data_IF_844458756595
#
_entry.id   IF_844458756595
#
_cell.length_a   1.000
_cell.length_b   1.000
_cell.length_c   1.000
_cell.angle_alpha   90.00
_cell.angle_beta   90.00
_cell.angle_gamma   90.00
#
_symmetry.space_group_name_H-M   'P 1'
#
loop_
_entity.id
_entity.type
_entity.pdbx_description
1 polymer ?
#
# COMPACT_ATOMS: atom_id res chain seq x y z
N UNK A 1 1.69 -32.07 -5.94
CA UNK A 1 2.51 -30.91 -6.68
C UNK A 1 2.80 -29.47 -6.00
N UNK A 2 3.90 -29.80 -4.77
CA UNK A 2 4.06 -28.29 -4.23
C UNK A 2 3.98 -26.90 -5.35
N UNK A 3 3.16 -26.33 -4.93
CA UNK A 3 2.93 -24.37 -5.03
C UNK A 3 4.13 -24.37 -4.98
N UNK A 4 5.14 -24.01 -6.38
CA UNK A 4 6.44 -23.10 -5.85
C UNK A 4 6.26 -21.60 -5.57
N UNK A 5 7.02 -22.11 -4.40
CA UNK A 5 7.31 -20.48 -3.47
C UNK A 5 8.05 -19.74 -4.25
N UNK A 6 7.93 -20.13 -5.76
CA UNK A 6 9.00 -18.53 -6.24
C UNK A 6 8.06 -17.08 -6.40
N UNK A 7 8.65 -15.76 -6.69
CA UNK A 7 8.40 -14.72 -6.59
C UNK A 7 7.67 -14.62 -7.78
N UNK A 8 6.29 -13.68 -7.84
CA UNK A 8 5.20 -13.81 -9.04
C UNK A 8 5.79 -12.03 -9.62
N UNK A 9 7.11 -12.19 -10.28
CA UNK A 9 7.33 -10.83 -10.33
C UNK A 9 6.43 -9.95 -11.18
N UNK A 10 5.01 -10.33 -11.88
CA UNK A 10 4.68 -9.36 -12.43
C UNK A 10 3.40 -8.83 -11.17
N UNK A 11 3.14 -9.57 -10.07
CA UNK A 11 2.75 -8.54 -8.82
C UNK A 11 3.82 -8.09 -8.33
N UNK A 12 4.89 -7.60 -7.88
CA UNK A 12 6.30 -7.26 -7.59
C UNK A 12 5.82 -5.82 -8.27
N UNK A 13 5.64 -5.92 -9.94
CA UNK A 13 5.96 -4.99 -10.65
C UNK A 13 4.53 -4.04 -10.40
N UNK A 14 3.46 -4.38 -10.07
CA UNK A 14 2.26 -3.74 -9.89
C UNK A 14 2.46 -3.17 -8.69
N UNK A 15 3.06 -3.99 -7.48
CA UNK A 15 3.07 -2.67 -6.30
C UNK A 15 3.72 -1.41 -6.12
N UNK A 16 5.23 -1.74 -7.14
CA UNK A 16 5.72 -0.65 -8.11
C UNK A 16 5.11 0.64 -8.53
N UNK A 17 4.18 0.13 -9.62
CA UNK A 17 3.00 1.00 -10.27
C UNK A 17 2.16 1.53 -9.27
N UNK A 18 1.32 1.06 -8.46
CA UNK A 18 0.85 1.60 -7.26
C UNK A 18 1.38 2.19 -6.49
N UNK A 19 2.45 2.20 -5.69
CA UNK A 19 3.72 3.04 -4.97
C UNK A 19 3.54 4.49 -5.72
N UNK A 20 4.03 4.30 -7.18
CA UNK A 20 4.11 5.52 -7.74
C UNK A 20 2.59 6.43 -7.95
N UNK A 21 1.55 5.46 -8.41
CA UNK A 21 0.19 6.01 -7.99
C UNK A 21 -0.18 7.16 -7.01
N UNK A 22 0.06 6.49 -5.93
CA UNK A 22 0.04 7.02 -4.70
C UNK A 22 0.42 8.27 -4.46
N UNK A 23 1.83 8.09 -4.80
CA UNK A 23 3.20 9.50 -5.20
C UNK A 23 2.79 10.31 -5.61
N UNK A 24 2.19 10.34 -7.20
CA UNK A 24 1.83 11.17 -7.90
C UNK A 24 0.52 11.80 -7.62
N UNK A 25 -0.28 11.12 -7.03
CA UNK A 25 -1.61 11.97 -6.54
C UNK A 25 -1.06 13.20 -5.55
N UNK A 26 -0.45 12.03 -4.78
CA UNK A 26 -0.29 12.79 -3.41
C UNK A 26 0.84 14.30 -3.67
N UNK A 27 1.47 14.15 -5.02
CA UNK A 27 2.43 15.38 -5.54
C UNK A 27 1.39 16.39 -5.98
N UNK A 28 0.31 15.76 -7.22
CA UNK A 28 -0.62 16.49 -7.52
C UNK A 28 -1.15 17.35 -6.66
N UNK A 29 -1.96 16.79 -5.40
CA UNK A 29 -2.72 17.74 -4.78
C UNK A 29 -1.71 18.69 -4.20
N UNK A 30 -0.38 18.52 -3.97
CA UNK A 30 0.15 19.31 -3.78
C UNK A 30 0.54 20.53 -4.46
N UNK A 31 0.56 20.21 -5.73
CA UNK A 31 0.76 21.31 -6.56
C UNK A 31 -0.87 22.14 -6.93
N UNK A 32 -1.82 20.75 -6.98
CA UNK A 32 -3.34 22.01 -6.52
C UNK A 32 -3.26 23.08 -6.00
N UNK A 33 -3.03 22.93 -4.92
CA UNK A 33 -2.99 24.14 -3.74
C UNK A 33 -2.42 25.04 -4.62
N UNK A 34 -1.72 25.44 -5.36
CA UNK A 34 -0.94 26.60 -6.11
C UNK A 34 -1.54 26.80 -7.50
N UNK A 35 -2.31 25.53 -8.30
CA UNK A 35 -2.94 25.76 -9.44
C UNK A 35 -3.96 26.32 -9.28
N UNK A 36 -4.95 27.03 -10.52
CA UNK A 36 -5.74 27.64 -11.13
C UNK A 36 -6.78 26.69 -11.70
N UNK A 37 -6.47 25.47 -11.54
CA UNK A 37 -7.62 24.62 -12.11
C UNK A 37 -7.38 23.09 -11.20
N UNK A 38 -8.66 22.21 -11.15
CA UNK A 38 -8.42 20.87 -10.25
C UNK A 38 -7.94 19.83 -11.10
N UNK A 39 -6.82 19.09 -10.40
CA UNK A 39 -6.24 18.13 -11.15
C UNK A 39 -7.40 16.84 -11.47
N UNK A 40 -6.91 16.53 -13.17
CA UNK A 40 -7.78 15.69 -13.64
C UNK A 40 -8.11 13.86 -12.49
N UNK A 41 -9.16 13.73 -12.53
CA UNK A 41 -9.96 12.73 -11.56
C UNK A 41 -9.02 11.29 -11.65
N UNK A 42 -8.39 11.14 -12.98
CA UNK A 42 -7.74 9.82 -12.57
C UNK A 42 -6.00 9.79 -11.75
N UNK A 43 -5.79 10.91 -11.96
CA UNK A 43 -4.88 11.44 -10.83
C UNK A 43 -5.15 11.41 -9.44
N UNK A 44 -6.28 12.40 -9.41
CA UNK A 44 -6.32 13.08 -8.13
C UNK A 44 -7.21 11.36 -7.12
N UNK A 45 -7.27 10.26 -7.79
CA UNK A 45 -8.23 9.24 -7.24
C UNK A 45 -7.04 8.41 -7.42
N UNK A 46 -5.25 8.67 -7.38
CA UNK A 46 -4.67 7.57 -6.98
C UNK A 46 -4.37 6.73 -5.30
N UNK A 47 -4.80 7.32 -4.39
CA UNK A 47 -4.84 7.04 -3.28
C UNK A 47 -5.55 5.79 -3.66
N UNK A 48 -6.92 5.29 -3.90
CA UNK A 48 -7.23 3.96 -4.43
C UNK A 48 -5.86 2.79 -5.12
N UNK A 49 -4.79 3.08 -5.35
CA UNK A 49 -3.66 1.90 -5.35
C UNK A 49 -3.61 1.43 -3.53
N UNK A 50 -3.75 2.53 -2.50
CA UNK A 50 -3.64 1.85 -1.14
C UNK A 50 -4.66 0.60 -1.03
N UNK A 51 -6.24 0.47 -1.58
CA UNK A 51 -6.75 -0.74 -2.05
C UNK A 51 -5.99 -1.72 -2.49
N UNK A 52 -5.87 -1.45 -3.39
CA UNK A 52 -4.91 -2.97 -4.43
C UNK A 52 -3.85 -3.48 -3.54
N UNK A 53 -3.26 -2.52 -2.64
CA UNK A 53 -2.01 -2.74 -1.63
C UNK A 53 -2.82 -3.72 -0.94
N UNK A 54 -3.72 -3.44 -0.12
CA UNK A 54 -4.15 -4.44 0.92
C UNK A 54 -5.15 -5.32 0.28
N UNK A 55 -5.40 -5.88 -0.71
CA UNK A 55 -6.00 -6.94 -1.41
C UNK A 55 -5.11 -7.57 -2.00
N UNK A 56 -3.57 -6.91 -2.27
CA UNK A 56 -2.36 -7.70 -2.35
C UNK A 56 -1.84 -8.40 -1.52
N UNK A 57 -2.22 -7.27 -0.71
CA UNK A 57 -1.15 -7.81 0.68
C UNK A 57 -1.74 -9.36 0.96
N UNK A 58 -3.34 -9.50 1.40
CA UNK A 58 -3.92 -10.43 1.57
C UNK A 58 -3.46 -11.49 0.97
N UNK A 59 -3.34 -11.49 -0.83
CA UNK A 59 -3.26 -12.85 -1.78
C UNK A 59 -1.94 -13.22 -1.08
N UNK A 60 -0.86 -12.06 -0.79
CA UNK A 60 0.47 -12.61 -0.93
C UNK A 60 1.07 -13.25 0.42
N UNK A 61 0.26 -12.65 1.48
CA UNK A 61 0.45 -13.14 2.37
C UNK A 61 0.01 -14.99 2.74
N UNK A 62 -1.29 -15.27 2.12
CA UNK A 62 -1.76 -16.57 2.10
C UNK A 62 -0.58 -17.55 0.88
N UNK A 63 -0.47 -16.69 -0.20
CA UNK A 63 0.80 -17.82 -1.06
C UNK A 63 1.73 -17.67 -0.71
N UNK A 64 2.52 -17.00 0.28
CA UNK A 64 3.22 -17.36 1.08
C UNK A 64 3.44 -18.43 2.16
N UNK A 65 2.41 -17.62 3.09
CA UNK A 65 2.28 -18.55 4.75
C UNK A 65 1.16 -19.61 4.56
N UNK A 66 0.45 -19.96 3.85
CA UNK A 66 -0.66 -20.74 4.27
C UNK A 66 -0.02 -21.83 4.52
N UNK A 67 0.82 -22.58 3.76
CA UNK A 67 0.77 -23.93 3.98
C UNK A 67 1.54 -24.23 5.31
N UNK A 68 2.43 -22.99 5.70
CA UNK A 68 3.22 -23.19 6.83
C UNK A 68 2.07 -23.48 8.01
N UNK A 69 1.20 -22.04 8.12
CA UNK A 69 -0.12 -22.65 9.02
C UNK A 69 -0.57 -23.62 9.11
N UNK A 70 -0.99 -24.25 7.61
CA UNK A 70 -1.51 -25.83 7.93
C UNK A 70 -0.86 -26.63 8.35
N UNK A 71 0.15 -26.59 7.90
CA UNK A 71 1.34 -27.69 8.71
C UNK A 71 1.60 -27.41 10.39
N UNK A 72 1.77 -26.16 10.81
CA UNK A 72 2.30 -26.23 12.41
C UNK A 72 1.06 -25.36 12.89
N UNK A 73 0.16 -24.58 12.37
CA UNK A 73 -1.21 -24.02 12.90
C UNK A 73 -0.47 -22.83 13.46
N UNK A 74 -1.05 -22.40 15.04
CA UNK A 74 -0.27 -21.17 15.18
C UNK A 74 1.54 -20.97 15.62
N UNK A 75 2.10 -22.30 15.70
CA UNK A 75 3.19 -22.55 15.98
C UNK A 75 4.21 -21.89 14.66
N UNK A 76 3.50 -21.47 13.60
CA UNK A 76 4.13 -20.78 12.40
C UNK A 76 4.05 -18.94 12.58
N UNK A 77 2.92 -18.95 13.69
CA UNK A 77 2.92 -17.44 13.73
C UNK A 77 4.43 -16.24 14.57
N UNK A 78 5.17 -17.03 15.38
CA UNK A 78 6.38 -16.34 15.18
C UNK A 78 7.36 -15.65 14.24
N UNK A 79 7.71 -17.24 13.49
CA UNK A 79 8.42 -17.01 12.39
C UNK A 79 7.78 -16.37 11.13
N UNK A 80 6.44 -15.95 10.93
CA UNK A 80 5.49 -15.22 10.00
C UNK A 80 5.64 -14.07 10.57
N UNK A 81 5.85 -13.45 11.71
CA UNK A 81 5.60 -12.37 12.46
C UNK A 81 7.32 -11.61 12.44
N UNK A 82 8.49 -12.75 12.73
CA UNK A 82 9.41 -11.82 12.59
C UNK A 82 9.89 -11.43 11.06
N UNK A 83 9.14 -12.00 10.08
CA UNK A 83 9.83 -11.61 8.56
C UNK A 83 8.63 -10.32 8.35
N UNK A 84 7.76 -10.49 8.74
CA UNK A 84 7.13 -8.77 8.67
C UNK A 84 8.02 -7.84 9.84
N UNK A 85 8.05 -7.82 11.03
CA UNK A 85 8.63 -7.14 11.75
C UNK A 85 9.76 -6.69 10.77
N UNK A 86 10.80 -7.46 10.56
CA UNK A 86 11.86 -7.80 9.77
C UNK A 86 11.95 -6.73 8.16
N UNK A 87 10.84 -6.31 7.41
CA UNK A 87 9.97 -5.87 6.61
C UNK A 87 9.65 -4.63 6.71
N UNK A 88 8.87 -3.92 7.87
CA UNK A 88 8.43 -2.74 8.15
C UNK A 88 9.33 -2.11 8.98
N UNK A 89 9.81 -2.91 10.14
CA UNK A 89 10.28 -2.47 11.41
C UNK A 89 11.35 -1.31 11.25
N UNK A 90 12.51 -1.50 10.33
CA UNK A 90 13.81 -0.75 10.14
C UNK A 90 13.83 0.19 8.70
N UNK A 91 12.85 0.26 7.89
CA UNK A 91 12.09 1.59 7.09
C UNK A 91 11.97 2.42 8.19
N UNK A 92 10.50 2.06 8.49
CA UNK A 92 9.40 3.09 9.64
C UNK A 92 10.23 3.43 10.50
N UNK A 93 11.58 3.12 11.06
CA UNK A 93 12.03 3.84 12.50
C UNK A 93 13.10 4.38 11.83
N UNK A 94 13.80 4.25 10.57
CA UNK A 94 14.51 5.16 10.31
C UNK A 94 14.26 6.56 9.75
N UNK A 95 12.73 6.26 9.03
CA UNK A 95 11.97 7.91 8.51
C UNK A 95 11.65 8.06 9.92
N UNK A 96 10.89 8.04 11.05
CA UNK A 96 10.51 8.50 12.03
C UNK A 96 12.02 9.34 13.16
N UNK A 97 13.01 9.11 12.67
CA UNK A 97 14.10 9.48 13.10
C UNK A 97 14.86 10.57 12.18
N UNK A 98 14.69 10.14 11.01
CA UNK A 98 14.84 11.54 9.64
C UNK A 98 13.80 12.87 10.15
N UNK A 99 12.57 12.20 10.33
CA UNK A 99 11.50 13.13 10.84
C UNK A 99 11.70 14.19 11.99
N UNK A 100 11.79 13.22 12.67
CA UNK A 100 12.35 14.22 14.28
C UNK A 100 13.65 15.00 14.08
N UNK A 101 14.43 14.55 13.57
CA UNK A 101 15.72 15.01 13.00
C UNK A 101 15.47 16.58 12.57
N UNK A 102 14.70 16.69 11.32
CA UNK A 102 14.58 17.55 10.18
C UNK A 102 13.24 18.04 10.96
N UNK A 103 12.56 17.60 11.47
CA UNK A 103 11.58 18.71 12.48
C UNK A 103 12.47 19.88 13.49
N UNK A 104 13.20 19.32 13.97
CA UNK A 104 13.79 19.64 14.91
C UNK A 104 14.83 21.07 14.44
N UNK A 105 15.74 20.73 13.01
CA UNK A 105 16.43 21.61 11.86
C UNK A 105 15.39 22.06 11.70
N UNK A 106 14.06 22.17 11.28
CA UNK A 106 13.12 23.32 10.42
C UNK A 106 12.74 24.17 12.07
N UNK A 107 12.75 23.50 13.04
CA UNK A 107 12.24 24.73 14.55
C UNK A 107 13.52 25.66 14.45
N UNK A 108 14.72 25.15 14.63
CA UNK A 108 15.84 25.99 14.64
C UNK A 108 15.77 27.02 13.67
N UNK A 109 15.59 26.78 12.34
CA UNK A 109 16.05 27.45 11.11
C UNK A 109 14.74 28.48 11.30
N UNK A 110 13.52 28.06 10.89
CA UNK A 110 11.99 28.88 10.58
C UNK A 110 11.47 28.89 11.79
N UNK A 111 11.86 28.47 13.01
CA UNK A 111 11.39 28.54 14.33
C UNK A 111 9.53 28.14 14.48
N UNK A 112 9.41 27.45 13.54
CA UNK A 112 8.17 26.11 13.75
C UNK A 112 8.74 24.58 12.89
N UNK A 113 7.98 23.52 13.50
CA UNK A 113 8.05 22.68 12.99
C UNK A 113 7.16 22.51 11.75
N UNK A 114 7.77 22.09 10.88
CA UNK A 114 6.56 22.25 9.83
C UNK A 114 6.28 20.74 8.98
N UNK A 115 7.05 19.57 9.58
CA UNK A 115 7.34 18.77 8.84
C UNK A 115 5.87 18.01 9.28
N UNK A 116 5.42 18.03 10.90
CA UNK A 116 4.43 17.24 11.46
C UNK A 116 4.23 17.96 12.63
N UNK A 117 2.93 17.91 13.03
CA UNK A 117 2.33 18.71 14.20
C UNK A 117 2.28 17.25 15.21
N UNK A 118 2.23 17.82 16.70
CA UNK A 118 1.85 16.41 18.09
C UNK A 118 2.14 17.85 19.27
N UNK A 119 0.60 17.31 19.73
CA UNK A 119 0.43 17.60 20.98
C UNK A 119 1.35 16.78 22.53
N UNK A 120 1.91 15.41 22.00
CA UNK A 120 2.43 14.79 22.93
C UNK A 120 3.36 13.81 22.07
N UNK A 121 4.61 14.65 21.60
CA UNK A 121 5.61 14.16 20.61
C UNK A 121 5.79 12.70 21.45
N UNK A 122 6.35 12.45 22.69
CA UNK A 122 6.98 11.06 23.18
C UNK A 122 5.77 9.82 23.31
N UNK A 123 4.59 10.44 23.47
CA UNK A 123 3.36 9.47 23.12
C UNK A 123 3.11 9.21 21.62
N UNK A 124 2.86 10.03 21.27
CA UNK A 124 3.03 9.87 19.28
C UNK A 124 4.21 8.97 18.63
N UNK A 125 5.66 9.55 19.07
CA UNK A 125 6.69 8.72 18.48
C UNK A 125 6.49 7.48 19.00
N UNK A 126 6.14 7.04 20.57
CA UNK A 126 5.91 5.59 21.18
C UNK A 126 4.82 4.62 20.14
N UNK A 127 3.49 5.62 20.10
CA UNK A 127 2.65 4.69 19.48
C UNK A 127 3.01 4.41 17.47
N UNK A 128 4.11 5.71 16.80
CA UNK A 128 4.19 5.56 15.54
C UNK A 128 5.42 4.31 15.33
N UNK A 129 6.17 4.27 16.11
CA UNK A 129 7.19 3.10 16.46
C UNK A 129 5.87 1.46 16.39
N UNK A 130 5.49 1.90 17.82
CA UNK A 130 4.56 0.48 17.95
C UNK A 130 3.38 -0.12 16.89
N UNK A 131 3.40 0.88 15.49
CA UNK A 131 2.28 0.92 14.30
C UNK A 131 0.51 1.11 15.16
N UNK A 132 0.95 1.83 15.84
CA UNK A 132 -0.79 1.91 16.29
C UNK A 132 -1.64 3.67 15.96
N UNK A 133 -0.54 4.64 15.16
CA UNK A 133 -1.19 5.51 14.92
C UNK A 133 -2.00 5.39 14.00
N UNK A 134 -2.10 3.88 12.59
CA UNK A 134 -3.51 3.90 11.68
C UNK A 134 -5.07 3.31 12.34
N UNK A 135 -4.47 2.30 13.92
CA UNK A 135 -6.18 2.27 14.76
C UNK A 135 -6.10 3.56 15.44
N UNK A 136 -6.20 4.68 14.94
CA UNK A 136 -6.29 5.92 16.17
C UNK A 136 -5.66 6.23 17.22
N UNK A 137 -4.44 5.49 17.77
CA UNK A 137 -3.68 5.93 18.59
C UNK A 137 -2.73 6.79 18.25
N UNK A 138 -2.53 7.82 19.15
CA UNK A 138 -1.47 8.92 19.00
C UNK A 138 -1.59 9.75 17.42
N UNK A 139 -0.89 10.53 16.97
CA UNK A 139 -1.21 11.44 15.95
C UNK A 139 -0.09 10.56 14.94
N UNK A 140 -0.47 10.28 13.43
CA UNK A 140 0.22 10.41 12.67
C UNK A 140 1.20 11.10 12.24
N UNK A 141 2.72 10.81 12.66
CA UNK A 141 3.32 11.41 12.42
C UNK A 141 4.05 11.32 10.84
N UNK A 142 4.12 10.30 10.34
CA UNK A 142 4.03 10.79 8.86
C UNK A 142 2.53 10.05 8.13
N UNK A 143 2.50 10.66 7.12
CA UNK A 143 1.04 10.07 6.40
C UNK A 143 0.66 9.44 5.94
N UNK A 144 2.07 8.66 5.24
CA UNK A 144 1.63 7.11 4.49
C UNK A 144 1.44 6.05 5.62
N UNK A 145 2.20 6.10 6.63
CA UNK A 145 2.29 5.04 7.56
C UNK A 145 0.85 4.29 8.30
N UNK A 146 -0.20 5.26 8.47
CA UNK A 146 -1.31 4.82 8.71
C UNK A 146 -1.75 3.12 8.37
N UNK A 147 -1.18 3.16 6.77
CA UNK A 147 -1.53 2.23 5.63
C UNK A 147 -0.76 0.78 6.85
N UNK A 148 0.42 0.97 6.62
CA UNK A 148 1.79 0.12 7.34
C UNK A 148 0.98 -0.26 8.84
N UNK A 149 0.16 0.67 9.22
CA UNK A 149 0.12 0.00 10.85
C UNK A 149 -1.15 -1.01 10.83
N UNK A 150 -1.85 -0.77 9.67
CA UNK A 150 -3.69 -1.34 9.80
C UNK A 150 -3.08 -2.47 9.03
N UNK A 151 -1.83 -2.65 8.25
CA UNK A 151 -1.42 -3.78 7.75
C UNK A 151 -0.87 -4.58 8.55
N UNK A 152 0.41 -3.88 9.52
CA UNK A 152 0.60 -4.74 10.71
C UNK A 152 -0.56 -5.45 11.50
N UNK A 153 -2.06 -4.59 11.86
CA UNK A 153 -2.85 -4.78 12.44
C UNK A 153 -3.38 -6.24 11.84
N UNK A 154 -3.44 -6.54 10.66
CA UNK A 154 -4.48 -7.48 9.37
C UNK A 154 -3.05 -8.78 10.14
N UNK A 155 -1.57 -8.58 9.86
CA UNK A 155 -1.00 -9.64 10.29
C UNK A 155 -1.42 -9.97 11.53
N UNK A 156 -1.66 -9.78 12.99
CA UNK A 156 -1.76 -10.06 14.00
C UNK A 156 -3.33 -10.99 14.04
N UNK A 157 -3.81 -10.17 13.00
CA UNK A 157 -5.17 -11.21 12.80
C UNK A 157 -5.49 -12.17 11.45
N UNK A 158 -4.09 -12.56 10.81
CA UNK A 158 -3.93 -13.09 9.74
C UNK A 158 -4.32 -14.71 10.08
N UNK A 159 -3.90 -15.44 11.10
CA UNK A 159 -4.54 -16.55 11.39
C UNK A 159 -5.89 -17.12 11.67
N UNK A 160 -6.45 -16.06 11.97
CA UNK A 160 -7.85 -15.56 12.65
C UNK A 160 -8.64 -16.20 10.95
N UNK A 161 -8.28 -14.94 10.18
CA UNK A 161 -8.99 -14.83 8.70
C UNK A 161 -8.65 -16.03 8.19
N UNK A 162 -7.04 -16.82 8.05
CA UNK A 162 -6.97 -17.91 7.10
C UNK A 162 -8.19 -18.95 7.77
N UNK A 163 -8.04 -19.20 9.01
CA UNK A 163 -9.08 -20.10 9.85
C UNK A 163 -10.64 -20.08 8.92
N UNK A 164 -11.04 -18.47 8.77
CA UNK A 164 -12.76 -18.64 8.19
C UNK A 164 -12.38 -18.67 6.74
N UNK A 165 -11.48 -17.99 5.99
CA UNK A 165 -11.71 -18.23 4.89
C UNK A 165 -11.23 -19.40 4.15
N UNK A 166 -10.25 -20.55 4.99
CA UNK A 166 -10.04 -21.48 4.09
C UNK A 166 -11.03 -22.77 5.46
N UNK A 167 -11.95 -22.74 5.82
CA UNK A 167 -12.63 -23.33 6.83
C UNK A 167 -13.17 -24.38 5.84
N UNK A 168 -13.36 -25.51 5.83
CA UNK A 168 -14.41 -26.79 5.31
C UNK A 168 -15.52 -26.96 5.33
N UNK A 169 -16.25 -25.79 6.39
CA UNK A 169 -17.28 -25.70 6.19
C UNK A 169 -17.95 -24.24 4.90
N UNK A 170 -18.51 -24.68 4.53
CA UNK A 170 -18.72 -23.76 3.35
C UNK A 170 -19.95 -22.41 4.07
N UNK A 171 -20.97 -22.81 4.48
CA UNK A 171 -21.29 -21.78 5.10
C UNK A 171 -20.60 -20.25 5.70
N UNK A 172 -19.53 -20.82 6.21
CA UNK A 172 -18.88 -20.01 7.04
C UNK A 172 -17.85 -19.45 6.30
N UNK A 173 -17.22 -19.84 5.31
CA UNK A 173 -16.63 -19.00 4.37
C UNK A 173 -17.41 -18.14 3.36
N UNK A 174 -18.94 -18.67 2.89
CA UNK A 174 -19.46 -17.38 2.36
C UNK A 174 -19.72 -16.26 3.44
N UNK A 175 -20.28 -16.63 4.51
CA UNK A 175 -20.14 -15.36 5.45
C UNK A 175 -19.22 -14.58 5.85
N UNK A 176 -17.80 -15.12 5.59
CA UNK A 176 -16.56 -14.38 5.75
C UNK A 176 -16.95 -13.56 4.63
N UNK A 177 -17.31 -14.04 3.36
CA UNK A 177 -16.85 -13.27 2.01
C UNK A 177 -17.91 -12.19 1.90
N UNK A 178 -19.28 -12.25 2.48
CA UNK A 178 -19.92 -11.81 2.50
C UNK A 178 -20.06 -10.37 3.41
N UNK A 179 -19.66 -10.82 4.93
CA UNK A 179 -19.29 -9.85 5.26
C UNK A 179 -18.00 -8.58 5.39
N UNK A 180 -17.16 -9.53 4.27
CA UNK A 180 -15.87 -8.51 4.20
C UNK A 180 -16.97 -7.64 3.00
N UNK A 181 -17.32 -8.22 2.37
CA UNK A 181 -17.71 -7.23 0.94
C UNK A 181 -19.05 -6.29 1.58
N UNK A 182 -20.00 -6.42 2.37
CA UNK A 182 -20.64 -5.49 3.37
C UNK A 182 -19.71 -4.68 3.62
N UNK A 183 -18.78 -4.88 4.85
CA UNK A 183 -18.49 -3.72 5.30
C UNK A 183 -17.37 -3.12 4.46
N UNK A 184 -16.69 -3.38 3.84
CA UNK A 184 -16.28 -2.47 2.25
C UNK A 184 -17.46 -1.38 2.10
N UNK A 185 -18.97 -2.32 2.33
CA UNK A 185 -19.95 -1.25 1.26
C UNK A 185 -20.31 -0.12 2.53
N UNK A 186 -20.25 -0.38 3.53
CA UNK A 186 -20.72 -0.25 4.60
C UNK A 186 -19.74 0.99 5.23
N UNK A 187 -17.91 0.79 4.88
CA UNK A 187 -17.25 2.27 4.85
C UNK A 187 -17.55 3.02 3.66
N UNK A 188 -17.43 2.54 3.00
CA UNK A 188 -17.55 3.30 1.61
C UNK A 188 -18.81 4.11 1.73
N UNK A 189 -19.88 4.05 1.86
CA UNK A 189 -21.31 4.88 2.33
C UNK A 189 -21.05 4.91 3.53
N UNK A 190 -20.67 5.02 4.29
CA UNK A 190 -20.26 6.29 5.53
C UNK A 190 -19.56 7.53 5.04
N UNK A 191 -19.12 7.13 3.64
CA UNK A 191 -18.18 7.90 3.10
C UNK A 191 -18.62 9.15 2.25
N UNK A 192 -18.31 10.17 2.21
CA UNK A 192 -19.21 11.80 0.89
C UNK A 192 -18.93 10.64 -0.64
N UNK A 193 -19.94 10.69 -0.94
CA UNK A 193 -20.41 10.03 -2.47
C UNK A 193 -19.66 8.64 -2.77
N UNK A 194 -19.54 7.71 -1.52
CA UNK A 194 -19.18 6.70 -1.72
C UNK A 194 -17.41 6.35 -1.87
N UNK A 195 -17.23 7.89 -0.81
CA UNK A 195 -15.47 7.63 -1.20
C UNK A 195 -15.07 6.77 -0.50
N UNK A 196 -13.29 6.66 -0.61
CA UNK A 196 -12.50 5.80 0.14
C UNK A 196 -11.63 7.05 0.87
N UNK A 197 -11.54 8.36 0.22
CA UNK A 197 -10.26 9.15 0.40
C UNK A 197 -9.95 9.21 2.01
N UNK A 198 -11.06 9.57 3.04
CA UNK A 198 -11.35 9.91 3.68
C UNK A 198 -11.97 8.83 5.34
N UNK A 199 -11.60 7.61 4.78
CA UNK A 199 -11.40 6.30 4.98
C UNK A 199 -10.13 5.85 5.50
N UNK A 200 -9.47 6.71 6.50
CA UNK A 200 -8.12 6.47 6.88
C UNK A 200 -8.12 6.03 8.04
N UNK A 201 -7.45 6.79 9.09
CA UNK A 201 -6.92 6.87 10.80
C UNK A 201 -8.18 6.22 11.12
N UNK A 202 -8.49 5.53 12.28
CA UNK A 202 -9.34 4.73 12.94
C UNK A 202 -10.60 3.83 11.84
N UNK A 203 -10.96 4.19 10.71
CA UNK A 203 -12.04 3.68 10.09
C UNK A 203 -10.99 2.51 8.72
N UNK A 204 -9.51 3.13 8.74
CA UNK A 204 -8.76 2.26 7.58
C UNK A 204 -8.52 0.66 8.33
N UNK A 205 -8.53 0.53 9.81
CA UNK A 205 -8.43 -0.71 9.53
C UNK A 205 -9.90 -1.72 9.43
N UNK A 206 -10.66 -1.42 9.11
CA UNK A 206 -11.82 -2.26 8.74
C UNK A 206 -11.56 -2.18 7.81
N UNK A 207 -11.04 -1.06 6.42
CA UNK A 207 -11.07 -0.79 4.63
C UNK A 207 -9.98 -1.89 4.74
N UNK A 208 -8.49 -2.30 5.48
CA UNK A 208 -7.98 -2.94 5.51
C UNK A 208 -8.28 -4.58 5.30
N UNK A 209 -9.28 -4.82 6.61
CA UNK A 209 -8.99 -6.20 6.80
C UNK A 209 -10.53 -6.54 5.98
N UNK A 210 -11.24 -5.75 5.45
CA UNK A 210 -11.77 -6.28 4.62
C UNK A 210 -11.59 -6.73 2.83
N UNK A 211 -10.77 -5.75 2.49
CA UNK A 211 -9.53 -5.75 1.31
C UNK A 211 -8.74 -6.96 1.49
N UNK A 212 -8.37 -6.73 2.61
CA UNK A 212 -7.03 -8.18 2.96
C UNK A 212 -7.81 -9.79 3.12
N UNK A 213 -8.96 -9.35 3.43
CA UNK A 213 -9.78 -11.11 3.35
C UNK A 213 -10.06 -11.03 2.06
N UNK A 214 -10.48 -10.01 0.98
CA UNK A 214 -10.86 -10.43 -0.26
C UNK A 214 -9.61 -11.03 -1.10
N UNK A 215 -8.10 -10.32 -0.73
CA UNK A 215 -7.06 -11.16 -1.10
C UNK A 215 -6.53 -12.49 -0.89
N UNK A 216 -7.35 -12.74 0.67
CA UNK A 216 -7.01 -14.52 1.28
C UNK A 216 -8.38 -15.40 -0.20
N UNK A 217 -9.39 -14.55 -0.42
CA UNK A 217 -10.25 -15.28 -1.24
C UNK A 217 -9.64 -15.49 -2.52
N UNK A 218 -8.77 -14.39 -3.06
CA UNK A 218 -8.15 -14.58 -4.35
C UNK A 218 -7.57 -15.89 -4.72
N UNK A 219 -6.63 -15.86 -3.56
CA UNK A 219 -5.53 -16.90 -3.46
C UNK A 219 -6.59 -18.58 -3.17
N UNK A 220 -7.63 -17.91 -2.41
CA UNK A 220 -8.31 -19.91 -2.47
C UNK A 220 -8.68 -19.69 -3.61
N UNK A 221 -9.39 -19.13 -4.52
CA UNK A 221 -9.21 -19.40 -6.25
C UNK A 221 -8.75 -19.64 -6.96
N UNK A 222 -7.45 -18.96 -6.48
CA UNK A 222 -6.21 -18.98 -7.54
C UNK A 222 -5.65 -20.48 -7.22
N UNK A 223 -5.89 -21.19 -5.88
CA UNK A 223 -5.12 -22.64 -5.89
C UNK A 223 -6.53 -23.58 -6.16
N UNK A 224 -7.62 -23.24 -6.94
CA UNK A 224 -8.27 -23.83 -7.34
C UNK A 224 -8.28 -23.35 -9.20
N UNK A 225 -7.00 -22.87 -9.63
CA UNK A 225 -6.66 -22.58 -10.95
C UNK A 225 -7.31 -23.80 -12.04
N UNK A 226 -6.78 -24.93 -12.06
CA UNK A 226 -7.57 -25.64 -13.18
C UNK A 226 -8.82 -25.91 -13.33
N UNK A 227 -9.57 -25.18 -13.18
CA UNK A 227 -11.14 -25.21 -13.20
C UNK A 227 -11.21 -23.69 -14.18
N UNK A 228 -10.56 -22.63 -14.08
CA UNK A 228 -10.50 -21.54 -14.76
C UNK A 228 -9.16 -21.27 -15.76
N UNK A 229 -9.08 -21.45 -16.97
CA UNK A 229 -8.42 -21.83 -18.04
C UNK A 229 -7.87 -20.27 -18.57
N UNK A 230 -8.93 -19.64 -18.62
CA UNK A 230 -9.29 -18.27 -19.60
C UNK A 230 -8.79 -17.07 -18.13
N UNK A 231 -8.71 -17.37 -17.37
CA UNK A 231 -8.42 -16.39 -16.16
C UNK A 231 -7.42 -15.30 -16.54
N UNK A 232 -6.12 -16.08 -17.11
CA UNK A 232 -4.73 -16.00 -17.41
C UNK A 232 -4.45 -14.95 -18.98
N UNK A 233 -6.02 -14.97 -19.23
CA UNK A 233 -5.64 -13.93 -20.56
C UNK A 233 -5.40 -12.35 -20.30
N UNK A 234 -4.53 -11.86 -21.54
CA UNK A 234 -4.10 -10.57 -21.65
C UNK A 234 -5.20 -9.46 -21.46
N UNK A 235 -6.38 -9.90 -22.07
CA UNK A 235 -7.77 -9.47 -22.69
C UNK A 235 -8.41 -9.46 -21.47
N UNK A 236 -8.18 -10.78 -19.95
CA UNK A 236 -9.03 -10.08 -19.13
C UNK A 236 -8.02 -9.20 -17.97
N UNK A 237 -6.41 -9.10 -18.02
CA UNK A 237 -5.82 -7.99 -17.52
C UNK A 237 -6.40 -6.63 -17.52
N UNK A 238 -6.08 -6.73 -19.20
CA UNK A 238 -6.82 -5.56 -19.68
C UNK A 238 -8.14 -4.57 -19.20
N UNK A 239 -9.41 -5.70 -19.26
CA UNK A 239 -10.46 -5.61 -18.94
C UNK A 239 -10.72 -5.10 -17.81
N UNK A 240 -10.33 -5.51 -16.63
CA UNK A 240 -9.79 -5.78 -15.14
C UNK A 240 -9.13 -4.20 -14.94
N UNK A 241 -8.21 -3.95 -15.34
CA UNK A 241 -7.98 -2.61 -15.50
C UNK A 241 -8.58 -1.30 -16.49
N UNK A 242 -9.05 -1.93 -17.56
CA UNK A 242 -9.82 -0.54 -17.78
C UNK A 242 -11.08 -0.10 -16.85
N UNK A 243 -11.68 -1.43 -16.19
CA UNK A 243 -13.00 -1.53 -15.20
C UNK A 243 -13.05 -0.79 -14.22
N UNK A 244 -11.23 -0.74 -13.49
CA UNK A 244 -10.74 0.33 -12.67
C UNK A 244 -10.38 1.72 -12.52
N UNK A 245 -10.37 1.78 -13.88
CA UNK A 245 -9.89 3.06 -14.63
C UNK A 245 -11.34 4.11 -15.09
N UNK A 246 -12.21 3.36 -15.79
CA UNK A 246 -13.18 3.63 -16.18
C UNK A 246 -14.30 4.46 -14.85
N UNK A 247 -14.21 3.36 -13.71
CA UNK A 247 -14.36 3.73 -12.30
C UNK A 247 -14.21 4.97 -11.69
N UNK A 248 -12.82 5.46 -11.75
CA UNK A 248 -12.18 6.10 -11.22
C UNK A 248 -12.68 7.17 -12.36
N UNK A 249 -12.64 7.19 -13.47
CA UNK A 249 -13.11 8.59 -13.99
C UNK A 249 -14.57 8.96 -13.63
N UNK A 250 -15.44 8.20 -13.64
CA UNK A 250 -16.89 8.12 -12.75
C UNK A 250 -16.78 8.66 -11.32
N UNK A 251 -16.11 8.58 -10.61
CA UNK A 251 -15.34 8.84 -9.23
C UNK A 251 -16.37 7.86 -8.42
N UNK A 252 -15.99 6.91 -8.68
CA UNK A 252 -17.24 5.80 -8.00
C UNK A 252 -15.90 4.64 -7.26
N UNK A 253 -15.45 5.47 -6.21
CA UNK A 253 -14.31 4.55 -5.29
C UNK A 253 -14.79 3.08 -5.28
N UNK A 254 -15.88 2.88 -4.69
CA UNK A 254 -15.95 1.50 -4.28
C UNK A 254 -16.25 0.52 -5.44
N UNK A 255 -16.68 1.15 -6.66
CA UNK A 255 -16.68 0.10 -8.47
C UNK A 255 -15.12 0.30 -8.37
N UNK A 256 -14.37 1.16 -8.34
CA UNK A 256 -13.42 0.83 -8.96
C UNK A 256 -12.22 0.06 -8.03
N UNK A 257 -12.18 -0.49 -7.03
CA UNK A 257 -11.61 -1.37 -5.98
C UNK A 257 -12.08 -2.57 -6.48
N UNK A 258 -13.39 -3.06 -6.81
CA UNK A 258 -14.18 -4.43 -7.17
C UNK A 258 -13.01 -5.23 -8.52
N UNK A 259 -12.78 -4.76 -9.20
CA UNK A 259 -11.63 -5.17 -10.22
C UNK A 259 -10.37 -5.48 -9.99
N UNK A 260 -9.86 -5.43 -8.80
CA UNK A 260 -8.29 -5.64 -8.11
C UNK A 260 -8.26 -6.85 -8.15
N UNK A 261 -9.22 -7.67 -7.39
CA UNK A 261 -9.12 -8.83 -6.65
C UNK A 261 -9.05 -9.78 -8.08
N UNK A 262 -10.00 -9.37 -9.35
CA UNK A 262 -9.06 -10.09 -10.80
C UNK A 262 -8.65 -9.71 -11.49
N UNK A 263 -7.77 -8.37 -11.06
CA UNK A 263 -6.82 -7.94 -11.46
C UNK A 263 -5.59 -8.59 -11.26
N UNK A 264 -5.39 -8.71 -9.69
CA UNK A 264 -4.02 -9.98 -9.24
C UNK A 264 -4.43 -10.94 -9.93
N UNK A 265 -5.65 -11.71 -9.40
CA UNK A 265 -5.94 -13.37 -9.97
C UNK A 265 -5.39 -13.60 -11.36
N UNK A 266 -5.62 -12.89 -12.62
CA UNK A 266 -5.32 -12.97 -13.96
C UNK A 266 -4.17 -12.73 -14.35
N UNK A 267 -3.37 -11.76 -13.54
CA UNK A 267 -1.66 -11.43 -13.54
C UNK A 267 -0.99 -12.30 -12.74
N UNK A 268 -1.60 -13.01 -11.62
CA UNK A 268 -0.78 -14.13 -11.41
C UNK A 268 -1.31 -15.75 -11.68
N UNK A 269 -1.75 -15.74 -13.24
CA UNK A 269 -1.77 -16.52 -13.67
C UNK A 269 -1.47 -16.72 -15.16
N UNK A 270 -0.60 -15.22 -15.57
CA UNK A 270 -0.90 -14.40 -17.03
C UNK A 270 1.00 -15.23 -16.98
N UNK A 271 0.88 -15.05 -18.84
CA UNK A 271 2.48 -15.40 -19.39
C UNK A 271 2.43 -15.05 -20.35
N UNK A 272 1.03 -14.23 -20.83
CA UNK A 272 0.88 -13.56 -21.90
C UNK A 272 1.27 -12.16 -21.93
N UNK A 273 1.32 -11.21 -22.66
CA UNK A 273 2.32 -9.55 -23.04
C UNK A 273 2.28 -8.86 -21.66
N UNK A 274 1.38 -8.62 -21.01
CA UNK A 274 0.78 -8.35 -19.58
C UNK A 274 2.10 -8.68 -18.30
N UNK A 275 2.07 -10.01 -18.20
CA UNK A 275 2.96 -10.34 -17.11
C UNK A 275 4.58 -9.96 -17.79
N UNK A 276 4.74 -10.36 -19.12
CA UNK A 276 6.27 -9.92 -19.59
C UNK A 276 6.73 -8.42 -19.49
N UNK A 277 5.58 -7.28 -19.93
CA UNK A 277 5.84 -6.42 -19.37
C UNK A 277 6.18 -5.85 -18.59
N UNK A 278 5.45 -6.19 -17.32
CA UNK A 278 5.38 -6.19 -15.80
C UNK A 278 6.88 -6.61 -15.40
N UNK A 279 6.60 -7.48 -15.60
CA UNK A 279 8.82 -8.57 -15.16
C UNK A 279 9.48 -7.50 -16.12
N UNK A 280 9.47 -6.79 -16.82
CA UNK A 280 11.10 -6.11 -17.10
C UNK A 280 11.49 -5.25 -16.51
N UNK A 281 12.84 -4.69 -16.73
CA UNK A 281 13.45 -4.43 -15.58
C UNK A 281 12.76 -3.46 -14.80
N UNK A 282 12.59 -2.25 -15.26
CA UNK A 282 12.10 -0.87 -15.07
C UNK A 282 10.51 -1.07 -13.47
N UNK A 283 9.15 -1.67 -14.29
CA UNK A 283 8.41 -2.18 -13.66
C UNK A 283 8.57 -2.63 -12.08
N UNK A 284 9.52 -3.84 -12.78
CA UNK A 284 10.15 -4.80 -11.42
C UNK A 284 10.68 -3.97 -10.42
N UNK A 285 12.26 -3.25 -10.83
CA UNK A 285 12.48 -2.42 -10.22
C UNK A 285 11.76 -1.81 -8.81
N UNK A 286 10.85 -0.75 -9.95
CA UNK A 286 9.90 -0.22 -8.86
C UNK A 286 9.13 -0.85 -7.97
N UNK A 287 9.06 -2.10 -8.27
CA UNK A 287 8.43 -2.69 -7.49
C UNK A 287 9.09 -3.46 -6.23
N UNK A 288 10.35 -3.67 -6.13
CA UNK A 288 11.52 -4.38 -5.34
C UNK A 288 11.69 -2.66 -4.71
N UNK A 289 11.72 -1.58 -4.93
CA UNK A 289 11.74 -0.52 -3.98
C UNK A 289 10.20 0.22 -3.73
N UNK A 290 9.04 -0.62 -3.78
CA UNK A 290 8.17 0.22 -3.38
C UNK A 290 7.83 0.73 -2.56
N UNK A 291 7.75 -0.57 -0.99
CA UNK A 291 8.09 0.24 0.58
C UNK A 291 8.82 1.35 0.63
N UNK A 292 10.35 1.46 0.07
CA UNK A 292 10.84 2.60 0.28
C UNK A 292 10.24 3.48 -0.45
N UNK A 293 9.55 3.57 -1.60
CA UNK A 293 8.78 4.92 -2.90
C UNK A 293 8.16 5.44 -1.43
N UNK A 294 7.13 4.14 -1.12
CA UNK A 294 5.54 4.58 -0.57
C UNK A 294 6.39 5.17 0.56
N UNK A 295 6.81 4.86 1.49
CA UNK A 295 7.50 5.58 2.91
C UNK A 295 8.11 6.65 3.17
N UNK A 296 9.02 7.06 2.46
CA UNK A 296 9.43 8.39 2.38
C UNK A 296 9.23 9.63 1.72
N UNK A 297 8.18 9.15 0.51
CA UNK A 297 7.70 11.01 -0.21
C UNK A 297 7.23 11.58 0.61
N UNK A 298 6.07 11.45 1.47
CA UNK A 298 5.32 12.72 2.38
C UNK A 298 6.08 13.66 2.99
N UNK A 299 7.50 13.29 3.43
CA UNK A 299 8.45 14.12 3.90
C UNK A 299 8.96 15.37 3.13
N UNK A 300 8.63 14.89 1.56
CA UNK A 300 9.12 15.77 0.49
C UNK A 300 8.63 16.71 0.15
N UNK A 301 7.34 16.33 -0.10
CA UNK A 301 5.96 17.27 -0.21
C UNK A 301 6.12 18.87 0.39
N UNK A 302 6.32 18.80 1.32
CA UNK A 302 6.43 20.56 1.88
C UNK A 302 7.67 20.96 1.02
N UNK A 303 8.84 20.55 0.54
CA UNK A 303 10.04 20.95 -0.26
C UNK A 303 9.41 20.90 -1.43
N UNK A 304 8.35 20.25 -2.11
CA UNK A 304 7.86 20.59 -3.40
C UNK A 304 7.36 21.74 -3.14
N UNK A 305 6.47 22.00 -2.58
CA UNK A 305 5.50 23.06 -2.77
C UNK A 305 5.92 24.78 -2.40
N UNK A 306 7.40 24.60 -1.88
CA UNK A 306 8.34 25.80 -1.39
C UNK A 306 9.13 25.95 -2.79
N UNK A 307 9.61 24.71 -3.25
CA UNK A 307 10.22 24.92 -4.41
C UNK A 307 9.60 25.44 -5.69
N UNK A 308 8.13 24.81 -5.77
CA UNK A 308 7.36 25.16 -6.48
C UNK A 308 6.86 26.69 -6.88
N UNK A 309 6.66 27.26 -5.39
CA UNK A 309 6.34 28.76 -5.14
C UNK A 309 7.43 29.51 -5.61
N UNK A 310 8.94 28.83 -4.91
CA UNK A 310 9.78 29.99 -5.80
C UNK A 310 10.20 29.75 -6.98
N UNK A 311 9.89 29.10 -8.15
CA UNK A 311 10.18 28.87 -9.29
C UNK A 311 8.69 29.45 -10.06
N UNK A 312 8.11 29.40 -9.29
CA UNK A 312 6.75 30.35 -10.56
C UNK A 312 6.18 30.43 -9.15
N UNK A 313 5.87 31.71 -8.76
CA UNK A 313 5.00 32.70 -8.01
C UNK A 313 3.81 32.90 -8.27
N UNK A 314 3.28 32.96 -9.50
CA UNK A 314 2.33 32.78 -9.95
C UNK A 314 1.26 31.73 -9.94
N UNK A 315 0.18 31.61 -9.67
CA UNK A 315 -1.05 30.29 -10.16
C UNK A 315 0.17 29.45 -11.13
N UNK A 316 -0.44 28.47 -11.20
CA UNK A 316 0.22 27.30 -12.22
C UNK A 316 -0.62 26.67 -13.30
N UNK A 317 -0.63 27.06 -14.35
CA UNK A 317 -1.74 26.19 -15.21
C UNK A 317 -1.48 24.71 -15.04
N UNK A 318 -2.50 23.80 -15.56
CA UNK A 318 -2.73 22.37 -15.34
C UNK A 318 -1.35 21.65 -15.66
N UNK A 319 -1.17 22.06 -17.16
CA UNK A 319 -0.09 21.55 -17.64
C UNK A 319 1.09 21.53 -16.68
N UNK A 320 1.89 22.67 -16.36
CA UNK A 320 2.71 23.07 -15.02
C UNK A 320 2.12 22.20 -13.57
N UNK A 321 1.37 22.30 -13.22
CA UNK A 321 0.84 21.59 -11.80
C UNK A 321 1.46 20.18 -12.36
N UNK A 322 0.96 19.39 -13.48
CA UNK A 322 1.11 18.09 -13.62
C UNK A 322 2.81 17.46 -13.95
N UNK A 323 3.53 18.73 -14.55
CA UNK A 323 4.93 18.45 -14.63
C UNK A 323 5.90 18.56 -13.17
N UNK A 324 5.05 19.39 -12.87
CA UNK A 324 5.82 19.56 -11.13
C UNK A 324 5.67 18.45 -10.27
N UNK A 325 3.75 18.18 -10.43
CA UNK A 325 3.58 16.74 -9.71
C UNK A 325 4.61 15.63 -10.49
N UNK A 326 5.10 15.02 -11.63
CA UNK A 326 5.37 13.95 -12.11
C UNK A 326 6.93 14.07 -11.62
N UNK A 327 7.41 15.70 -12.13
CA UNK A 327 8.99 15.45 -11.53
C UNK A 327 9.55 15.38 -10.18
N UNK A 328 8.62 15.74 -9.26
CA UNK A 328 8.86 15.47 -7.54
C UNK A 328 8.46 14.07 -7.44
N UNK A 329 7.71 13.38 -8.47
CA UNK A 329 7.49 12.04 -7.68
C UNK A 329 8.31 11.04 -8.31
N UNK A 330 8.91 11.51 -9.20
CA UNK A 330 10.08 10.83 -10.56
C UNK A 330 11.03 10.85 -9.30
N UNK A 331 11.84 12.30 -8.66
CA UNK A 331 12.74 12.74 -7.58
C UNK A 331 12.47 11.85 -6.52
N UNK A 332 12.13 11.24 -6.43
CA UNK A 332 11.83 10.12 -4.91
C UNK A 332 12.33 9.01 -5.43
N UNK A 333 12.58 8.40 -6.72
CA UNK A 333 12.93 7.43 -7.04
C UNK A 333 14.32 6.43 -6.35
N UNK A 334 15.64 8.12 -7.04
CA UNK A 334 16.74 7.84 -6.27
C UNK A 334 17.21 7.60 -4.57
N UNK A 335 16.13 8.86 -3.86
CA UNK A 335 15.88 8.42 -2.71
C UNK A 335 15.94 7.39 -2.04
N UNK A 336 14.69 6.82 -2.70
CA UNK A 336 14.16 5.08 -2.19
C UNK A 336 14.78 4.26 -2.41
N UNK A 337 15.54 4.01 -3.61
CA UNK A 337 16.50 3.19 -4.08
C UNK A 337 17.54 3.58 -2.87
N UNK A 338 18.51 4.52 -2.45
CA UNK A 338 19.18 4.62 -1.38
C UNK A 338 18.84 3.78 -0.23
N UNK A 339 17.19 4.33 0.51
CA UNK A 339 16.69 4.02 1.37
C UNK A 339 16.97 2.13 1.42
N UNK A 340 16.48 1.78 0.30
CA UNK A 340 16.30 0.35 0.16
C UNK A 340 17.61 -0.77 0.79
N UNK A 341 18.66 0.33 -0.01
CA UNK A 341 20.11 -0.21 -0.30
C UNK A 341 20.81 0.20 1.09
N UNK A 342 20.41 0.68 1.75
CA UNK A 342 20.91 1.80 2.80
C UNK A 342 20.49 1.45 4.20
N UNK A 343 18.80 0.69 4.10
CA UNK A 343 18.55 0.93 5.48
C UNK A 343 17.53 -0.49 5.21
N UNK A 344 16.41 -0.35 4.57
CA UNK A 344 15.93 -1.77 4.07
C UNK A 344 15.83 -2.98 4.05
N UNK A 345 17.17 -3.15 3.46
CA UNK A 345 17.74 -4.44 2.92
C UNK A 345 18.57 -4.99 4.17
N UNK A 346 19.97 -4.06 4.57
CA UNK A 346 20.18 -4.09 5.67
C UNK A 346 19.96 -4.32 6.97
N UNK A 347 18.85 -3.59 7.17
CA UNK A 347 17.85 -3.25 8.55
C UNK A 347 17.51 -4.80 8.42
N UNK A 348 16.32 -5.26 7.37
CA UNK A 348 15.52 -6.48 7.26
C UNK A 348 16.89 -8.19 7.34
N UNK A 349 18.23 -8.03 6.93
CA UNK A 349 18.93 -8.49 7.67
C UNK A 349 19.43 -9.01 8.55
N UNK A 350 19.46 -7.68 9.45
CA UNK A 350 19.83 -7.78 10.45
C UNK A 350 18.79 -8.14 11.73
N UNK A 351 17.26 -7.79 11.31
CA UNK A 351 16.57 -7.68 12.32
C UNK A 351 16.26 -9.71 12.32
N UNK A 352 16.07 -9.94 11.20
CA UNK A 352 15.80 -11.82 11.09
C UNK A 352 17.17 -12.42 12.21
N UNK A 353 18.50 -11.82 11.80
CA UNK A 353 19.22 -12.42 12.79
C UNK A 353 18.98 -12.13 14.47
N UNK A 354 18.74 -11.01 14.76
CA UNK A 354 18.17 -10.63 15.94
C UNK A 354 17.20 -11.93 16.43
N UNK A 355 16.46 -11.98 15.20
CA UNK A 355 15.52 -12.70 16.05
C UNK A 355 15.46 -14.26 15.56
N UNK A 356 16.47 -14.63 15.30
CA UNK A 356 16.52 -16.10 14.77
C UNK A 356 17.13 -16.61 15.70
N UNK A 357 18.05 -15.81 16.79
CA UNK A 357 18.66 -16.09 18.29
C UNK A 357 20.30 -16.56 17.36
N UNK A 358 20.74 -16.06 16.05
CA UNK A 358 21.93 -16.17 15.83
C UNK A 358 22.64 -14.88 14.77
#
# INVERSE_FOLDING_TARGET
MSAGTGEIRSLTALRGIAAMAVVIEHFSATAEHHAAVPIPSLVAHGYLAVDLFFVLSGFIMAYTYLAAFEADGLGALPGFLSKRIARIVPLNTAVLACLMVAGWLSSLIIGRNVLFQSDNLPFDLLANLLMLQGLGIGTNLNAPSWTISTEFAAYLIFPVLIGLVFNRRLPLRVATIVVALIGLCVIATMQRKLGLDTATIGQGIGRCLTEFTLGLVVYAVFRRRAALPWIGNDGVVLAAALASGVFLLLRIDLLSVLPFPLLILSLTCNTGVASRWLSSRVPYFLGVISYSIYLIHSPFRPLELELVRWLHPAPLSLSMALVFAIAGSLSIIPFAWFAYNAVEGPGRSLVRRILAGT
#
